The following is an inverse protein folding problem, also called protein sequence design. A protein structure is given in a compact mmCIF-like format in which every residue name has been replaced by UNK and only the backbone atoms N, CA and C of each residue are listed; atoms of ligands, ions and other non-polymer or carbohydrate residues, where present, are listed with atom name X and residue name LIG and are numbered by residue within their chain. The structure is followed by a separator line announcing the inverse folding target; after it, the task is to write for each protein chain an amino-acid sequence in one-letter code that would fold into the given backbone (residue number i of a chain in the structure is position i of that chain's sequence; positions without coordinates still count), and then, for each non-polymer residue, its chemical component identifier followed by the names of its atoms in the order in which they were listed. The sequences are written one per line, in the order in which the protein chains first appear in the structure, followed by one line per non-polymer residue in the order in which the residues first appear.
data_IF_956767856541
#
_entry.id   IF_956767856541
#
_cell.length_a   1.000
_cell.length_b   1.000
_cell.length_c   1.000
_cell.angle_alpha   90.00
_cell.angle_beta   90.00
_cell.angle_gamma   90.00
#
_symmetry.space_group_name_H-M   'P 1'
#
loop_
_entity.id
_entity.type
_entity.pdbx_description
1 polymer ?
#
# COMPACT_ATOMS: atom_id res chain seq x y z
N UNK A 1 -23.12 -1.37 -7.90
CA UNK A 1 -21.69 -1.80 -8.65
C UNK A 1 -21.00 -0.79 -8.21
N UNK A 2 -20.69 -0.62 -7.61
CA UNK A 2 -19.15 0.69 -7.03
C UNK A 2 -18.12 0.69 -8.04
N UNK A 3 -18.05 2.10 -8.60
CA UNK A 3 -17.06 2.55 -9.30
C UNK A 3 -15.82 2.48 -9.10
N UNK A 4 -14.72 1.38 -9.51
CA UNK A 4 -13.70 1.10 -8.96
C UNK A 4 -12.90 2.70 -8.85
N UNK A 5 -12.59 2.88 -7.81
CA UNK A 5 -12.03 4.41 -7.80
C UNK A 5 -10.60 3.87 -8.04
N UNK A 6 -10.03 4.26 -9.28
CA UNK A 6 -8.72 3.79 -9.49
C UNK A 6 -7.98 4.89 -9.18
N UNK A 7 -6.63 4.46 -8.71
CA UNK A 7 -5.40 5.08 -8.12
C UNK A 7 -5.39 6.00 -9.47
N UNK A 8 -5.05 7.40 -8.92
CA UNK A 8 -4.96 8.75 -9.94
C UNK A 8 -3.42 8.11 -11.12
N UNK A 9 -2.41 7.47 -10.51
CA UNK A 9 -1.58 7.11 -11.30
C UNK A 9 -1.50 5.44 -10.98
N UNK A 10 -1.67 4.78 -12.13
CA UNK A 10 -1.84 3.09 -12.41
C UNK A 10 -0.57 2.28 -12.06
N UNK A 11 1.02 3.13 -11.96
CA UNK A 11 1.59 2.91 -11.60
C UNK A 11 1.97 2.94 -9.88
N UNK A 12 1.26 4.14 -9.69
CA UNK A 12 1.34 4.40 -7.67
C UNK A 12 0.63 3.12 -6.94
N UNK A 13 1.38 2.36 -6.02
CA UNK A 13 0.95 1.05 -5.47
C UNK A 13 -0.09 1.62 -4.27
N UNK A 14 -0.80 0.96 -4.72
CA UNK A 14 -1.86 0.69 -3.45
C UNK A 14 -1.36 0.42 -2.35
N UNK A 15 -1.78 1.61 -0.97
CA UNK A 15 -1.29 1.39 0.38
C UNK A 15 -2.11 0.64 1.14
N UNK A 16 -2.12 -0.67 1.83
CA UNK A 16 -2.99 -1.13 2.56
C UNK A 16 -2.13 -0.88 4.42
N UNK A 17 -3.13 -0.60 4.97
CA UNK A 17 -2.49 -0.94 6.23
C UNK A 17 -2.84 -2.44 7.34
N UNK A 18 -1.75 -2.63 7.38
CA UNK A 18 -2.28 -3.97 8.36
C UNK A 18 -1.83 -3.93 9.65
N UNK A 19 -2.34 -4.79 10.54
CA UNK A 19 -1.74 -4.81 12.26
C UNK A 19 -0.54 -6.14 12.47
N UNK A 20 -0.51 -6.76 11.48
CA UNK A 20 0.32 -8.10 11.44
C UNK A 20 0.68 -8.47 10.14
N UNK A 21 2.37 -8.96 9.96
CA UNK A 21 2.12 -10.03 8.63
C UNK A 21 1.54 -11.16 8.19
N UNK A 22 0.60 -11.96 9.39
CA UNK A 22 -0.22 -12.61 9.25
C UNK A 22 -1.54 -12.20 8.61
N UNK A 23 -1.68 -10.94 8.43
CA UNK A 23 -2.97 -10.35 7.78
C UNK A 23 -2.69 -9.67 6.44
N UNK A 24 -1.54 -9.36 6.06
CA UNK A 24 -0.72 -9.12 4.58
C UNK A 24 -0.47 -9.98 4.35
N UNK A 25 -0.32 -11.81 4.98
CA UNK A 25 0.26 -12.59 3.65
C UNK A 25 -1.34 -13.42 3.80
N UNK A 26 -2.03 -13.02 4.42
CA UNK A 26 -3.68 -13.69 4.46
C UNK A 26 -4.65 -12.73 2.91
N UNK A 27 -4.54 -11.26 2.99
CA UNK A 27 -4.63 -10.29 2.13
C UNK A 27 -4.05 -10.36 0.63
N UNK A 28 -3.07 -10.82 0.81
CA UNK A 28 -2.46 -11.31 -0.46
C UNK A 28 -2.97 -12.40 -1.25
N UNK A 29 -2.85 -13.47 -0.58
CA UNK A 29 -3.66 -14.98 -1.55
C UNK A 29 -4.99 -14.11 -1.33
N UNK A 30 -6.18 -13.85 -0.87
CA UNK A 30 -7.26 -13.68 -1.02
C UNK A 30 -7.45 -12.47 -1.98
N UNK A 31 -6.93 -11.78 -2.46
CA UNK A 31 -6.39 -10.67 -3.19
C UNK A 31 -6.16 -11.43 -4.57
N UNK A 32 -5.27 -11.72 -4.78
CA UNK A 32 -4.66 -12.97 -5.75
C UNK A 32 -5.83 -13.88 -5.88
N UNK A 33 -6.68 -14.72 -5.17
CA UNK A 33 -7.70 -15.86 -5.65
C UNK A 33 -8.59 -14.88 -5.94
N UNK A 34 -9.42 -13.54 -5.70
CA UNK A 34 -10.27 -12.95 -6.08
C UNK A 34 -10.65 -12.45 -6.91
N UNK A 35 -8.83 -11.79 -7.47
CA UNK A 35 -8.72 -10.93 -8.71
C UNK A 35 -7.80 -11.84 -9.72
N UNK A 36 -7.76 -12.83 -9.37
CA UNK A 36 -6.76 -13.46 -10.03
C UNK A 36 -4.83 -13.07 -9.85
N UNK A 37 -4.71 -12.15 -9.68
CA UNK A 37 -3.49 -11.46 -8.76
C UNK A 37 -3.71 -10.37 -8.46
N UNK A 38 -2.89 -10.31 -7.43
CA UNK A 38 -2.24 -9.11 -6.35
C UNK A 38 -1.12 -8.60 -6.09
N UNK A 39 -1.16 -7.56 -6.73
CA UNK A 39 0.50 -6.75 -7.13
C UNK A 39 0.20 -5.39 -6.81
N UNK A 40 1.43 -4.86 -7.03
CA UNK A 40 1.62 -3.42 -6.43
C UNK A 40 1.02 -3.11 -5.41
N UNK A 41 0.49 -3.69 -4.70
CA UNK A 41 0.33 -3.83 -2.93
C UNK A 41 1.55 -3.64 -2.12
N UNK A 42 1.45 -2.47 -1.30
CA UNK A 42 2.11 -2.08 -0.41
C UNK A 42 1.57 -2.34 1.28
N UNK A 43 2.13 -3.20 2.17
CA UNK A 43 1.20 -3.40 3.08
C UNK A 43 2.11 -2.79 4.31
N UNK A 44 2.08 -2.08 4.66
CA UNK A 44 2.49 -1.35 5.77
C UNK A 44 2.06 -1.57 7.08
N UNK A 45 2.65 -1.38 8.08
CA UNK A 45 2.23 -1.63 9.79
C UNK A 45 1.79 0.17 9.91
N UNK A 46 0.66 0.10 11.20
CA UNK A 46 0.40 1.56 11.36
C UNK A 46 1.92 2.33 11.80
N UNK A 47 2.46 1.49 13.03
CA UNK A 47 3.51 2.32 13.41
C UNK A 47 4.75 2.86 12.12
N UNK A 48 4.25 2.43 11.38
CA UNK A 48 5.55 2.30 10.02
C UNK A 48 5.36 3.79 9.20
N UNK A 49 4.15 3.31 8.93
CA UNK A 49 3.77 4.74 8.36
C UNK A 49 3.36 5.73 9.35
N UNK A 50 3.05 6.16 10.35
CA UNK A 50 2.89 7.31 11.18
C UNK A 50 4.43 7.63 11.40
N UNK A 51 5.28 6.84 11.60
CA UNK A 51 7.17 7.06 11.49
C UNK A 51 7.40 7.62 10.29
N UNK A 52 7.02 7.58 9.25
CA UNK A 52 6.82 8.17 7.87
C UNK A 52 6.73 9.65 7.84
N UNK A 53 5.27 9.63 8.26
CA UNK A 53 4.72 11.11 8.04
C UNK A 53 5.25 12.08 9.07
N UNK A 54 5.72 11.58 10.38
CA UNK A 54 6.05 12.33 11.30
C UNK A 54 7.61 12.74 11.38
N UNK A 55 8.57 12.10 10.75
CA UNK A 55 9.74 12.65 10.43
C UNK A 55 10.24 12.78 8.97
N UNK A 56 9.91 14.07 8.69
CA UNK A 56 10.11 14.47 7.61
C UNK A 56 11.70 14.58 7.38
N UNK A 57 12.45 13.70 6.37
CA UNK A 57 13.68 13.76 6.42
C UNK A 57 14.18 12.01 6.22
N UNK A 58 13.72 11.01 6.78
CA UNK A 58 14.18 9.80 6.86
C UNK A 58 13.46 8.46 6.43
N UNK A 59 13.63 8.17 5.20
CA UNK A 59 13.72 7.17 4.62
C UNK A 59 11.82 7.99 3.42
N UNK A 60 12.65 7.68 2.03
CA UNK A 60 11.83 7.49 0.96
C UNK A 60 10.67 7.88 0.71
N UNK A 61 10.53 9.23 0.81
CA UNK A 61 9.36 10.38 0.28
C UNK A 61 9.09 10.04 -1.16
N UNK A 62 7.96 9.48 -1.51
CA UNK A 62 7.13 9.30 -2.48
C UNK A 62 7.06 10.49 -3.56
N UNK A 63 6.58 11.09 -2.61
CA UNK A 63 6.39 12.39 -3.22
C UNK A 63 7.76 13.89 -3.71
N UNK A 64 8.98 13.06 -2.64
CA UNK A 64 10.38 14.09 -3.69
C UNK A 64 10.72 13.94 -5.30
N UNK A 65 10.65 12.26 -5.20
CA UNK A 65 11.11 11.89 -6.93
C UNK A 65 10.26 12.20 -8.08
N UNK A 66 9.06 13.25 -7.79
CA UNK A 66 8.37 13.64 -8.85
C UNK A 66 8.56 15.09 -9.13
N UNK A 67 9.92 15.56 -8.98
CA UNK A 67 10.21 17.02 -9.35
C UNK A 67 11.44 17.06 -10.04
#
# INVERSE_FOLDING_TARGET
MSKRERLDDPFEPEMILVQSTGMAQWLQMTLSQKFGIAANIDFSAASELYLGYVRPGVTGDPQRERL
#
